data_IF_695030792880
#
_entry.id   IF_695030792880
#
_cell.length_a   1.000
_cell.length_b   1.000
_cell.length_c   1.000
_cell.angle_alpha   90.00
_cell.angle_beta   90.00
_cell.angle_gamma   90.00
#
_symmetry.space_group_name_H-M   'P 1'
#
loop_
_entity.id
_entity.type
_entity.pdbx_description
1 polymer ?
#
# COMPACT_ATOMS: atom_id res chain seq x y z
N UNK A 1 27.00 -12.13 14.37
CA UNK A 1 26.72 -10.89 13.19
C UNK A 1 25.37 -10.59 13.06
N UNK A 2 24.73 -9.90 13.44
CA UNK A 2 23.46 -9.18 13.11
C UNK A 2 23.29 -8.11 14.01
N UNK A 3 24.24 -6.78 13.94
CA UNK A 3 24.27 -5.64 14.60
C UNK A 3 23.77 -4.78 13.15
N UNK A 4 24.67 -5.26 11.70
CA UNK A 4 24.19 -4.50 10.68
C UNK A 4 23.24 -4.80 10.00
N UNK A 5 22.53 -5.69 10.27
CA UNK A 5 20.86 -5.49 9.52
C UNK A 5 19.83 -4.84 10.52
N UNK A 6 20.02 -4.34 11.55
CA UNK A 6 19.22 -3.42 11.97
C UNK A 6 19.96 -2.14 11.94
N UNK A 7 20.74 -2.02 11.65
CA UNK A 7 21.39 -0.32 10.70
C UNK A 7 21.19 -0.14 9.69
N UNK A 8 21.48 -0.80 8.86
CA UNK A 8 21.29 -1.07 6.85
C UNK A 8 20.16 -2.24 6.86
N UNK A 9 19.07 -1.99 6.63
CA UNK A 9 18.03 -2.87 5.80
C UNK A 9 18.53 -3.18 4.77
N UNK A 10 18.28 -4.51 4.13
CA UNK A 10 18.67 -5.82 3.33
C UNK A 10 17.91 -5.03 2.28
N UNK A 11 17.90 -5.46 1.00
CA UNK A 11 17.18 -5.23 -0.22
C UNK A 11 15.73 -5.79 -0.58
N UNK A 12 16.11 -6.94 0.38
CA UNK A 12 14.62 -7.72 0.66
C UNK A 12 13.80 -6.74 1.72
N UNK A 13 13.69 -6.15 2.43
CA UNK A 13 12.79 -5.94 3.51
C UNK A 13 13.02 -3.83 2.63
N UNK A 14 14.02 -4.03 2.00
CA UNK A 14 13.45 -2.34 1.46
C UNK A 14 12.08 -2.47 0.72
N UNK A 15 12.68 -3.49 -0.38
CA UNK A 15 11.24 -4.17 -1.34
C UNK A 15 9.67 -3.73 -0.30
N UNK A 16 9.63 -4.39 0.52
CA UNK A 16 8.83 -4.99 1.25
C UNK A 16 7.94 -3.51 1.87
N UNK A 17 8.89 -2.98 2.28
CA UNK A 17 8.88 -1.60 2.57
C UNK A 17 8.25 -0.67 1.75
N UNK A 18 8.75 -0.69 0.57
CA UNK A 18 8.49 0.44 -0.65
C UNK A 18 7.34 -0.09 -1.47
N UNK A 19 6.97 -1.85 -1.27
CA UNK A 19 5.34 -1.94 -1.56
C UNK A 19 4.67 -1.08 -0.64
N UNK A 20 4.52 -1.10 0.74
CA UNK A 20 3.61 -0.60 2.11
C UNK A 20 3.63 0.98 1.39
N UNK A 21 4.71 1.73 1.05
CA UNK A 21 4.69 3.19 1.02
C UNK A 21 3.41 3.24 -0.52
N UNK A 22 3.05 2.39 -0.76
CA UNK A 22 2.11 2.73 -2.34
C UNK A 22 0.58 2.38 -1.29
N UNK A 23 0.56 1.11 -0.36
CA UNK A 23 -0.98 1.20 -0.01
C UNK A 23 -0.56 2.26 1.26
N UNK A 24 -0.39 2.46 1.85
CA UNK A 24 -0.49 2.89 3.35
C UNK A 24 0.55 4.05 3.53
N UNK A 25 0.73 5.17 4.22
CA UNK A 25 1.33 6.34 4.76
C UNK A 25 2.38 5.64 5.66
N UNK A 26 3.32 5.66 5.78
CA UNK A 26 4.48 5.24 6.43
C UNK A 26 4.77 6.45 7.36
N UNK A 27 4.72 5.82 8.79
CA UNK A 27 5.50 7.15 9.76
C UNK A 27 7.08 7.86 9.15
N UNK A 28 7.14 9.14 9.82
CA UNK A 28 8.31 10.01 9.07
C UNK A 28 9.29 9.37 9.27
N UNK A 29 9.78 8.64 9.93
CA UNK A 29 11.62 8.00 10.51
C UNK A 29 11.92 6.42 9.44
N UNK A 30 10.76 6.02 9.33
CA UNK A 30 10.88 5.17 8.36
C UNK A 30 11.08 5.33 7.13
N UNK A 31 10.56 6.90 6.10
CA UNK A 31 11.04 7.42 4.59
C UNK A 31 12.37 7.93 5.15
N UNK A 32 13.20 8.08 5.99
CA UNK A 32 14.48 8.72 6.07
C UNK A 32 14.81 7.28 5.93
N UNK A 33 15.03 6.36 6.70
CA UNK A 33 15.53 4.72 6.27
C UNK A 33 15.54 4.77 5.11
N UNK A 34 14.36 4.56 4.46
CA UNK A 34 14.29 4.74 3.20
C UNK A 34 15.19 5.57 2.33
N UNK A 35 15.34 6.60 2.15
CA UNK A 35 16.01 7.53 1.64
C UNK A 35 17.21 7.18 1.68
N UNK A 36 18.24 7.09 2.67
CA UNK A 36 19.18 6.70 2.99
C UNK A 36 19.68 5.38 2.35
N UNK A 37 18.69 4.34 2.26
CA UNK A 37 19.35 2.80 1.73
C UNK A 37 18.98 3.13 0.07
N UNK A 38 18.04 4.09 -0.55
CA UNK A 38 18.20 4.53 -2.22
C UNK A 38 19.25 5.63 -2.19
N UNK A 39 19.91 6.21 -1.32
CA UNK A 39 21.25 6.65 -2.29
C UNK A 39 22.21 5.74 -2.29
N UNK A 40 22.72 4.81 -1.72
CA UNK A 40 23.52 3.94 -1.45
C UNK A 40 23.27 2.69 -2.41
N UNK A 41 22.19 2.32 -2.40
CA UNK A 41 21.82 1.14 -3.30
C UNK A 41 20.54 1.96 -4.85
N UNK A 42 21.64 1.79 -6.06
CA UNK A 42 20.96 1.62 -7.12
C UNK A 42 19.87 1.26 -7.81
N UNK A 43 19.91 -0.55 -6.95
CA UNK A 43 18.61 -1.20 -7.74
C UNK A 43 17.19 -0.93 -6.89
N UNK A 44 17.62 -0.57 -6.00
CA UNK A 44 16.58 -0.64 -4.81
C UNK A 44 16.09 1.12 -5.33
N UNK A 45 16.64 1.80 -5.95
CA UNK A 45 16.46 2.97 -6.61
C UNK A 45 15.68 2.82 -7.73
N UNK A 46 16.19 2.25 -8.50
CA UNK A 46 15.44 1.29 -10.21
C UNK A 46 14.31 1.15 -9.73
N UNK A 47 13.75 -0.16 -8.86
CA UNK A 47 12.72 -0.54 -8.37
C UNK A 47 11.67 0.71 -7.88
N UNK A 48 12.29 1.41 -6.57
CA UNK A 48 11.31 2.44 -6.53
C UNK A 48 10.91 3.27 -7.82
N UNK A 49 11.31 3.82 -8.77
CA UNK A 49 11.21 4.34 -9.72
C UNK A 49 10.31 3.18 -10.74
N UNK A 50 10.32 2.10 -10.96
CA UNK A 50 9.42 1.44 -11.54
C UNK A 50 8.28 1.54 -10.61
N UNK A 51 8.38 1.07 -9.56
CA UNK A 51 6.70 1.46 -8.52
C UNK A 51 5.88 2.73 -8.80
N UNK A 52 7.13 3.76 -8.69
CA UNK A 52 5.68 5.05 -9.00
C UNK A 52 5.69 5.31 -10.17
N UNK A 53 6.02 4.89 -11.26
CA UNK A 53 5.83 4.50 -13.06
C UNK A 53 4.43 3.77 -12.59
N UNK A 54 4.57 2.70 -12.27
CA UNK A 54 3.03 2.10 -12.31
C UNK A 54 1.84 2.59 -11.55
N UNK A 55 2.14 2.93 -10.16
CA UNK A 55 1.15 3.69 -9.39
C UNK A 55 0.85 4.64 -10.78
N UNK A 56 1.56 5.76 -10.71
CA UNK A 56 0.99 6.72 -12.13
C UNK A 56 0.18 6.50 -12.96
N UNK A 57 0.64 5.31 -13.90
CA UNK A 57 -0.03 4.73 -14.61
C UNK A 57 -1.19 4.34 -14.36
N UNK A 58 -1.57 3.12 -13.05
CA UNK A 58 -2.66 2.86 -12.50
C UNK A 58 -3.24 4.16 -11.83
N UNK A 59 -2.98 5.37 -11.56
CA UNK A 59 -4.10 6.19 -11.32
C UNK A 59 -4.67 7.21 -12.36
N UNK A 60 -3.53 6.85 -13.70
CA UNK A 60 -3.50 8.06 -14.89
C UNK A 60 -5.01 7.28 -15.77
N UNK A 61 -5.22 5.97 -15.73
CA UNK A 61 -6.01 5.24 -16.60
C UNK A 61 -6.70 4.08 -15.47
N UNK A 62 -8.05 5.33 -14.67
CA UNK A 62 -8.62 4.27 -13.87
C UNK A 62 -9.30 3.47 -15.12
N UNK A 63 -10.03 3.73 -15.94
CA UNK A 63 -11.01 3.02 -16.64
C UNK A 63 -10.49 1.84 -17.55
N UNK A 64 -8.85 1.38 -17.00
CA UNK A 64 -8.93 -0.02 -18.35
C UNK A 64 -8.77 -1.51 -17.01
N UNK A 65 -9.46 -1.54 -16.22
CA UNK A 65 -9.85 -2.05 -14.87
C UNK A 65 -11.45 -2.28 -14.71
N UNK A 66 -11.82 -1.42 -15.82
CA UNK A 66 -13.80 -1.29 -15.20
C UNK A 66 -14.15 -2.52 -15.84
N UNK A 67 -13.73 -3.13 -17.53
CA UNK A 67 -14.70 -4.53 -17.66
C UNK A 67 -14.66 -5.31 -17.13
N UNK A 68 -14.17 -5.94 -15.85
CA UNK A 68 -14.67 -6.92 -14.80
C UNK A 68 -14.35 -6.10 -13.65
N UNK A 69 -14.86 -4.73 -13.30
CA UNK A 69 -15.00 -4.26 -11.68
C UNK A 69 -16.83 -3.62 -11.75
N UNK A 70 -17.00 -3.77 -12.69
CA UNK A 70 -18.99 -3.67 -12.82
C UNK A 70 -19.90 -3.72 -12.02
N UNK A 71 -19.49 -3.95 -10.61
CA UNK A 71 -19.75 -3.84 -9.27
C UNK A 71 -19.55 -3.33 -8.13
N UNK A 72 -18.57 -1.94 -7.89
CA UNK A 72 -17.80 -1.74 -6.88
C UNK A 72 -18.30 -0.19 -7.28
N UNK A 73 -19.76 0.16 -6.67
CA UNK A 73 -20.05 1.20 -6.16
C UNK A 73 -19.26 1.11 -4.75
N UNK A 74 -18.68 2.48 -4.33
CA UNK A 74 -18.09 2.05 -3.00
C UNK A 74 -19.48 2.66 -1.97
N UNK A 75 -19.88 1.22 -1.64
CA UNK A 75 -21.10 1.29 -0.81
C UNK A 75 -21.04 -0.17 -0.89
N UNK A 76 -21.59 -0.58 1.08
CA UNK A 76 -21.70 -2.01 1.30
C UNK A 76 -23.03 -2.18 0.53
N UNK A 77 -22.88 -3.36 -0.19
CA UNK A 77 -24.83 -3.66 -0.86
C UNK A 77 -25.55 -3.95 0.29
N UNK A 78 -26.72 -3.30 -0.82
CA UNK A 78 -28.27 -3.06 0.54
C UNK A 78 -28.62 -4.08 1.56
N UNK A 79 -28.07 -5.38 1.25
CA UNK A 79 -28.36 -6.38 1.78
C UNK A 79 -27.33 -6.74 3.44
N UNK A 80 -25.65 -6.30 2.69
CA UNK A 80 -24.80 -6.45 3.61
C UNK A 80 -25.08 -4.71 4.51
N UNK A 81 -25.23 -3.95 4.21
CA UNK A 81 -25.81 -2.41 5.12
C UNK A 81 -26.81 -3.28 6.26
N UNK A 82 -27.81 -3.87 5.44
CA UNK A 82 -29.18 -4.41 6.27
C UNK A 82 -28.62 -5.31 7.43
N UNK A 83 -27.84 -6.06 6.84
CA UNK A 83 -26.97 -6.92 8.20
C UNK A 83 -26.66 -6.16 9.29
N UNK A 84 -25.79 -5.61 8.75
CA UNK A 84 -24.85 -4.32 9.64
C UNK A 84 -26.19 -3.51 10.69
N UNK A 85 -27.09 -2.93 10.32
CA UNK A 85 -28.29 -2.39 10.92
C UNK A 85 -28.83 -3.11 12.13
N UNK A 86 -29.09 -4.81 11.93
CA UNK A 86 -30.18 -5.13 12.64
C UNK A 86 -29.17 -5.88 13.49
N UNK A 87 -27.66 -5.99 13.30
CA UNK A 87 -26.75 -6.45 14.78
C UNK A 87 -26.41 -4.98 15.39
N UNK A 88 -26.39 -3.95 14.90
CA UNK A 88 -26.67 -2.74 16.36
C UNK A 88 -27.79 -2.38 16.74
N UNK A 89 -29.02 -2.90 16.33
CA UNK A 89 -30.08 -2.64 16.62
C UNK A 89 -30.52 -3.62 17.57
N UNK A 90 -29.69 -4.91 17.69
CA UNK A 90 -29.90 -5.95 18.68
C UNK A 90 -28.72 -5.81 19.91
N UNK A 91 -27.92 -4.99 19.67
CA UNK A 91 -26.79 -4.75 20.82
C UNK A 91 -27.60 -3.35 21.16
N UNK A 92 -28.17 -2.76 21.34
CA UNK A 92 -29.31 -1.40 21.69
C UNK A 92 -30.21 -1.67 22.52
N UNK A 93 -30.83 -2.51 22.35
CA UNK A 93 -31.95 -3.48 23.01
C UNK A 93 -31.36 -4.09 24.52
#
# INVERSE_FOLDING_TARGET
>A
MSWFAHLFPTCQEMSRLLSDTMDRRLPWHVRTRIRIHLQMCEVCKSYHHQLRLLRSLLLRNPAQHSERESTLQPGLSVKAKERIRRALDSYRS
#
